data_IF_749721163641
#
_entry.id   IF_749721163641
#
_cell.length_a   1.000
_cell.length_b   1.000
_cell.length_c   1.000
_cell.angle_alpha   90.00
_cell.angle_beta   90.00
_cell.angle_gamma   90.00
#
_symmetry.space_group_name_H-M   'P 1'
#
loop_
_entity.id
_entity.type
_entity.pdbx_description
1 polymer ?
#
# COMPACT_ATOMS: atom_id res chain seq x y z
N UNK A 1 5.09 -6.62 -10.33
CA UNK A 1 4.10 -7.38 -9.21
C UNK A 1 3.96 -7.21 -8.20
N UNK A 2 3.72 -7.33 -7.30
CA UNK A 2 3.06 -7.07 -5.72
C UNK A 2 3.56 -8.54 -5.01
N UNK A 3 4.27 -7.88 -4.19
CA UNK A 3 5.17 -8.86 -3.08
C UNK A 3 4.18 -8.82 -2.19
N UNK A 4 3.89 -7.71 -1.45
CA UNK A 4 3.66 -7.19 -0.48
C UNK A 4 2.31 -5.85 0.10
N UNK A 5 1.26 -6.25 0.87
CA UNK A 5 0.17 -5.37 1.00
C UNK A 5 0.17 -5.31 2.22
N UNK A 6 -0.04 -3.97 3.05
CA UNK A 6 -0.56 -4.09 4.28
C UNK A 6 -1.60 -2.73 4.34
N UNK A 7 -2.11 -2.52 5.38
CA UNK A 7 -3.33 -1.93 6.18
C UNK A 7 -3.77 -2.13 7.24
N UNK A 8 -3.80 -0.78 7.84
CA UNK A 8 -3.94 -0.38 9.33
C UNK A 8 -5.21 0.37 9.63
N UNK A 9 -6.62 0.51 10.11
CA UNK A 9 -7.16 1.33 10.55
C UNK A 9 -8.03 1.48 8.92
N UNK A 10 -8.98 0.46 8.92
CA UNK A 10 -9.70 0.63 7.46
C UNK A 10 -10.97 -0.43 7.93
N UNK A 11 -12.33 0.40 7.81
CA UNK A 11 -13.45 -0.38 7.72
C UNK A 11 -13.52 -1.57 9.17
N UNK A 12 -13.14 -2.92 9.16
CA UNK A 12 -13.64 -3.94 9.94
C UNK A 12 -11.74 -3.80 10.35
N UNK A 13 -10.81 -3.59 9.93
CA UNK A 13 -9.24 -3.98 10.23
C UNK A 13 -9.02 -2.66 10.83
N UNK A 14 -8.97 -3.09 12.65
CA UNK A 14 -7.94 -2.38 13.41
C UNK A 14 -6.48 -2.19 13.21
N UNK A 15 -6.06 -3.20 13.76
CA UNK A 15 -4.57 -3.54 13.36
C UNK A 15 -4.06 -3.70 12.39
N UNK A 16 -2.60 -3.64 12.26
CA UNK A 16 -1.99 -3.89 10.86
C UNK A 16 -2.65 -5.17 10.65
N UNK A 17 -2.72 -5.41 9.12
CA UNK A 17 -2.79 -6.84 9.19
C UNK A 17 -1.73 -6.86 7.29
N UNK A 18 -1.12 -7.60 7.03
CA UNK A 18 0.20 -7.47 6.07
C UNK A 18 -0.47 -9.48 5.30
N UNK A 19 -0.72 -8.94 3.79
CA UNK A 19 -0.91 -10.07 2.09
C UNK A 19 0.32 -9.87 1.97
N UNK A 20 1.22 -11.40 1.84
CA UNK A 20 2.30 -11.54 1.27
C UNK A 20 2.23 -12.54 0.41
N UNK A 21 2.68 -11.96 -0.90
CA UNK A 21 2.87 -13.09 -1.81
C UNK A 21 4.24 -13.27 -2.12
N UNK A 22 4.98 -13.84 -1.48
CA UNK A 22 6.33 -14.28 -1.20
C UNK A 22 6.00 -15.61 -1.21
N UNK A 23 6.37 -16.62 -1.89
CA UNK A 23 5.95 -18.30 -1.75
C UNK A 23 6.36 -18.42 -0.13
N UNK A 24 6.08 -19.29 0.21
CA UNK A 24 6.55 -20.46 1.52
C UNK A 24 7.51 -20.99 0.97
N UNK A 25 8.60 -21.82 1.77
CA UNK A 25 9.44 -22.66 1.67
C UNK A 25 9.64 -24.02 1.16
N UNK A 26 7.82 -24.27 0.80
CA UNK A 26 7.68 -24.95 -0.07
C UNK A 26 8.08 -24.90 -1.85
N UNK A 27 9.23 -26.35 -2.25
CA UNK A 27 9.25 -25.77 -3.91
C UNK A 27 8.23 -26.75 -4.76
N UNK A 28 7.52 -27.33 -4.43
CA UNK A 28 6.54 -28.19 -5.45
C UNK A 28 5.56 -27.47 -6.15
N UNK A 29 5.82 -27.33 -7.47
CA UNK A 29 5.31 -26.78 -8.78
C UNK A 29 5.78 -24.86 -9.12
N UNK A 30 6.87 -24.50 -8.12
CA UNK A 30 7.33 -23.29 -7.89
C UNK A 30 7.10 -22.87 -9.11
N UNK A 31 7.91 -23.16 -10.34
CA UNK A 31 7.59 -22.14 -11.78
C UNK A 31 6.37 -22.31 -12.17
N UNK A 32 5.48 -23.02 -12.32
CA UNK A 32 4.18 -22.52 -12.22
C UNK A 32 3.22 -21.53 -11.49
N UNK A 33 3.12 -21.76 -10.23
CA UNK A 33 2.75 -20.86 -9.23
C UNK A 33 3.27 -19.38 -8.77
N UNK A 34 4.68 -19.34 -8.92
CA UNK A 34 5.09 -18.33 -9.06
C UNK A 34 6.31 -17.89 -10.02
N UNK A 35 6.47 -16.06 -9.85
CA UNK A 35 7.41 -15.67 -11.01
C UNK A 35 8.87 -15.20 -10.95
N UNK A 36 9.71 -15.23 -10.75
CA UNK A 36 10.85 -14.41 -10.93
C UNK A 36 10.74 -13.21 -11.16
N UNK A 37 10.56 -12.25 -10.04
CA UNK A 37 10.56 -10.80 -10.48
C UNK A 37 12.37 -10.23 -10.33
N UNK A 38 13.41 -10.72 -9.70
CA UNK A 38 14.31 -10.69 -9.52
C UNK A 38 15.59 -11.86 -9.29
N UNK A 39 16.80 -11.74 -9.68
CA UNK A 39 17.38 -12.66 -9.34
C UNK A 39 17.56 -13.26 -7.36
N UNK A 40 16.41 -14.46 -7.42
CA UNK A 40 16.36 -15.23 -6.10
C UNK A 40 15.02 -14.69 -5.48
N UNK A 41 14.11 -13.71 -6.21
CA UNK A 41 13.13 -13.38 -5.16
C UNK A 41 11.90 -14.04 -6.29
N UNK A 42 10.89 -14.58 -6.24
CA UNK A 42 9.76 -15.02 -6.50
C UNK A 42 8.58 -14.84 -5.82
N UNK A 43 8.02 -14.28 -6.69
CA UNK A 43 6.80 -13.65 -6.11
C UNK A 43 5.45 -15.23 -6.87
N UNK A 44 4.21 -15.18 -5.76
CA UNK A 44 2.82 -15.85 -6.44
C UNK A 44 1.99 -15.11 -6.92
N UNK A 45 1.81 -15.90 -8.44
CA UNK A 45 1.08 -14.99 -9.37
C UNK A 45 -0.67 -15.06 -8.72
N UNK A 46 -1.34 -15.75 -7.82
CA UNK A 46 -2.58 -16.06 -7.24
C UNK A 46 -2.28 -16.10 -5.96
N UNK A 47 -3.35 -15.30 -5.10
CA UNK A 47 -3.11 -15.73 -4.01
C UNK A 47 -4.73 -15.89 -3.84
N UNK A 48 -5.34 -16.72 -2.70
CA UNK A 48 -6.35 -17.00 -2.06
C UNK A 48 -6.59 -16.66 -1.13
N UNK A 49 -7.94 -15.66 -0.72
CA UNK A 49 -8.71 -15.15 0.50
C UNK A 49 -9.81 -16.21 0.96
N UNK A 50 -9.47 -17.57 2.32
CA UNK A 50 -10.89 -17.85 2.66
C UNK A 50 -11.22 -17.79 3.84
N UNK A 51 -12.91 -18.24 4.48
CA UNK A 51 -12.67 -18.16 5.88
C UNK A 51 -14.20 -18.06 5.95
N UNK A 52 -14.28 -17.82 7.63
CA UNK A 52 -16.08 -17.20 7.85
C UNK A 52 -16.64 -16.59 7.43
N UNK A 53 -18.10 -16.86 6.64
CA UNK A 53 -19.06 -15.01 6.78
C UNK A 53 -18.63 -13.91 7.54
N UNK A 54 -18.64 -12.54 7.12
CA UNK A 54 -18.50 -12.05 7.84
C UNK A 54 -16.66 -11.96 8.80
N UNK A 55 -15.74 -12.60 8.34
CA UNK A 55 -14.64 -12.10 8.80
C UNK A 55 -13.77 -11.29 8.01
N UNK A 56 -14.15 -10.61 6.86
CA UNK A 56 -13.31 -9.12 6.48
C UNK A 56 -12.55 -9.57 5.13
N UNK A 57 -13.14 -10.99 4.71
CA UNK A 57 -12.31 -10.54 3.28
C UNK A 57 -12.55 -9.67 2.21
N UNK A 58 -13.77 -9.19 1.98
CA UNK A 58 -14.40 -8.22 1.42
C UNK A 58 -13.52 -7.19 1.55
N UNK A 59 -13.40 -6.73 2.82
CA UNK A 59 -13.10 -5.59 3.51
C UNK A 59 -10.98 -5.43 3.19
N UNK A 60 -10.44 -6.64 3.20
CA UNK A 60 -9.15 -6.95 2.23
C UNK A 60 -9.27 -6.32 0.96
N UNK A 61 -9.92 -6.56 -0.12
CA UNK A 61 -10.47 -6.88 -1.08
C UNK A 61 -10.91 -5.23 -1.12
N UNK A 62 -11.50 -4.43 -0.49
CA UNK A 62 -12.10 -2.92 -0.76
C UNK A 62 -10.68 -2.36 -0.42
N UNK A 63 -9.88 -2.51 0.72
CA UNK A 63 -8.20 -2.18 1.11
C UNK A 63 -7.49 -1.92 -0.45
N UNK A 64 -7.35 -2.77 -1.19
CA UNK A 64 -6.43 -3.30 -2.53
C UNK A 64 -7.32 -1.93 -3.33
N UNK A 65 -8.79 -1.85 -3.69
CA UNK A 65 -9.35 -0.78 -4.93
C UNK A 65 -8.98 0.30 -4.12
N UNK A 66 -9.06 0.27 -3.05
CA UNK A 66 -9.16 1.78 -2.05
C UNK A 66 -7.32 2.43 -2.36
N UNK A 67 -6.86 1.66 -2.01
CA UNK A 67 -5.11 1.98 -2.36
C UNK A 67 -5.27 2.27 -3.80
N UNK A 68 -5.50 1.38 -4.80
CA UNK A 68 -5.49 1.66 -6.67
C UNK A 68 -6.37 2.69 -6.45
N UNK A 69 -7.34 3.03 -6.39
CA UNK A 69 -7.56 4.03 -6.86
C UNK A 69 -7.52 5.86 -5.90
N UNK A 70 -6.46 5.84 -4.99
CA UNK A 70 -5.35 6.59 -4.68
C UNK A 70 -4.72 7.16 -5.63
N UNK A 71 -4.06 5.93 -6.15
CA UNK A 71 -2.79 5.87 -7.16
C UNK A 71 -3.20 6.60 -8.57
N UNK A 72 -4.74 6.02 -9.12
CA UNK A 72 -4.88 6.22 -10.12
C UNK A 72 -5.80 7.73 -10.22
N UNK A 73 -6.48 8.26 -9.12
CA UNK A 73 -7.26 9.32 -8.96
C UNK A 73 -6.37 10.82 -8.95
N UNK A 74 -6.46 11.17 -9.77
CA UNK A 74 -6.20 12.93 -9.59
C UNK A 74 -7.37 13.54 -8.83
N UNK A 75 -7.15 14.20 -7.81
CA UNK A 75 -8.03 14.83 -7.12
C UNK A 75 -8.48 16.09 -8.40
N UNK A 76 -9.79 16.11 -8.08
CA UNK A 76 -10.63 17.47 -8.79
C UNK A 76 -10.07 18.28 -8.41
N UNK A 77 -10.14 18.71 -6.48
CA UNK A 77 -10.10 19.89 -5.87
C UNK A 77 -9.22 19.16 -4.59
N UNK A 78 -8.71 20.34 -4.25
CA UNK A 78 -7.90 20.18 -2.90
C UNK A 78 -8.48 20.05 -1.62
N UNK A 79 -10.12 20.48 -1.83
CA UNK A 79 -11.09 20.37 -0.82
C UNK A 79 -11.71 18.70 -1.01
N UNK A 80 -11.40 17.69 -2.11
CA UNK A 80 -12.12 16.63 -2.12
C UNK A 80 -11.64 15.72 -0.78
N UNK A 81 -12.76 15.28 -0.33
CA UNK A 81 -12.07 13.82 0.70
C UNK A 81 -11.54 12.55 0.37
N UNK A 82 -10.87 12.72 1.28
CA UNK A 82 -10.35 10.71 0.61
C UNK A 82 -10.98 10.02 0.85
N UNK A 83 -12.47 10.13 1.56
CA UNK A 83 -13.48 8.64 1.25
C UNK A 83 -12.73 7.95 2.00
N UNK A 84 -12.12 7.75 3.07
CA UNK A 84 -11.33 6.85 3.42
C UNK A 84 -12.67 6.56 4.54
N UNK A 85 -12.93 5.45 5.40
CA UNK A 85 -13.81 4.94 6.64
C UNK A 85 -12.79 3.86 7.76
N UNK A 86 -12.53 4.82 8.36
CA UNK A 86 -11.45 4.05 9.67
C UNK A 86 -12.46 2.76 10.07
N UNK A 87 -11.71 2.09 11.09
CA UNK A 87 -12.16 1.22 11.97
C UNK A 87 -13.30 2.30 12.88
N UNK A 88 -14.28 1.70 13.03
CA UNK A 88 -14.93 2.65 13.85
C UNK A 88 -15.82 2.01 14.80
N UNK A 89 -15.53 0.78 15.53
CA UNK A 89 -15.78 0.27 16.57
C UNK A 89 -15.42 0.84 18.10
N UNK A 90 -14.36 1.43 17.91
CA UNK A 90 -13.94 1.96 18.98
C UNK A 90 -13.42 3.43 18.65
N UNK A 91 -13.40 4.52 20.03
CA UNK A 91 -13.43 6.01 19.77
C UNK A 91 -12.02 6.48 19.71
N UNK A 92 -11.16 5.79 20.05
CA UNK A 92 -10.07 5.91 19.46
C UNK A 92 -9.13 5.43 18.15
N UNK A 93 -9.91 4.88 17.11
CA UNK A 93 -9.46 4.16 15.78
C UNK A 93 -10.16 5.31 15.05
N UNK A 94 -11.05 5.90 15.41
CA UNK A 94 -12.11 7.01 14.25
C UNK A 94 -11.36 8.00 14.58
N UNK A 95 -10.15 8.35 14.95
CA UNK A 95 -9.81 9.64 15.27
C UNK A 95 -8.22 9.46 14.60
N UNK A 96 -7.71 8.47 14.41
CA UNK A 96 -6.33 8.13 14.21
C UNK A 96 -6.15 7.81 12.66
N UNK A 97 -5.12 7.62 11.82
CA UNK A 97 -5.13 7.83 10.51
C UNK A 97 -5.20 6.11 10.27
N UNK A 98 -5.47 5.97 9.11
CA UNK A 98 -5.35 5.06 7.81
C UNK A 98 -4.09 5.04 7.97
N UNK A 99 -3.24 4.04 7.65
CA UNK A 99 -1.95 3.38 7.17
C UNK A 99 -1.99 2.03 5.99
N UNK A 100 -1.12 2.55 4.83
CA UNK A 100 -1.85 1.44 3.91
C UNK A 100 -0.35 1.71 3.08
N UNK A 101 0.38 0.46 2.68
CA UNK A 101 1.65 0.39 1.97
C UNK A 101 1.38 -0.40 1.03
N UNK A 102 1.91 -0.69 -0.29
CA UNK A 102 2.46 -1.90 -1.36
C UNK A 102 3.85 -2.12 -1.16
N UNK A 103 4.46 -3.39 -1.71
CA UNK A 103 5.22 -3.48 -2.12
C UNK A 103 5.51 -3.84 -3.28
N UNK A 104 5.93 -3.75 -4.33
CA UNK A 104 5.82 -3.87 -5.68
C UNK A 104 7.23 -3.93 -6.35
N UNK A 105 7.16 -4.75 -7.63
CA UNK A 105 8.46 -4.95 -8.37
C UNK A 105 8.44 -4.40 -10.21
N UNK A 106 8.76 -3.77 -10.19
CA UNK A 106 9.47 -2.92 -11.72
C UNK A 106 10.03 -3.22 -12.35
N UNK A 107 10.61 -4.38 -13.24
CA UNK A 107 11.67 -3.95 -14.22
C UNK A 107 12.91 -4.24 -13.17
N UNK A 108 12.82 -5.58 -12.25
CA UNK A 108 13.57 -5.87 -11.36
C UNK A 108 13.72 -4.83 -9.99
N UNK A 109 13.72 -3.48 -10.03
CA UNK A 109 13.40 -2.37 -9.40
C UNK A 109 12.26 -3.13 -8.29
N UNK A 110 13.06 -2.91 -6.83
CA UNK A 110 11.57 -3.18 -5.52
C UNK A 110 11.28 -1.65 -5.05
N UNK A 111 9.92 -1.34 -5.34
CA UNK A 111 9.01 -0.09 -5.02
C UNK A 111 8.55 -0.31 -3.53
N UNK A 112 8.58 0.87 -2.80
CA UNK A 112 7.22 1.11 -1.61
C UNK A 112 6.65 2.32 -1.82
N UNK A 113 5.68 2.22 -1.73
CA UNK A 113 4.36 3.18 -2.00
C UNK A 113 4.00 3.23 -0.82
N UNK A 114 3.34 4.06 0.43
CA UNK A 114 2.81 4.56 1.37
C UNK A 114 2.10 5.39 1.41
N UNK A 115 0.94 5.72 2.76
CA UNK A 115 -0.04 6.53 2.42
C UNK A 115 -0.24 6.47 4.07
N UNK A 116 -0.36 7.53 4.52
CA UNK A 116 -1.25 8.34 5.58
C UNK A 116 -2.01 9.03 5.41
N UNK A 117 -3.43 8.84 5.64
CA UNK A 117 -4.64 9.63 5.66
C UNK A 117 -5.29 9.37 6.24
N UNK A 118 -6.59 10.15 6.72
CA UNK A 118 -7.90 10.46 7.37
C UNK A 118 -9.00 10.58 5.86
N UNK A 119 -10.56 11.15 6.57
CA UNK A 119 -11.27 11.16 5.96
C UNK A 119 -11.43 12.55 5.20
N UNK A 120 -10.62 13.04 5.54
CA UNK A 120 -10.60 14.48 4.81
C UNK A 120 -8.95 14.87 4.48
N UNK A 121 -8.02 14.43 4.37
CA UNK A 121 -6.76 14.55 4.25
C UNK A 121 -5.48 13.67 3.76
N UNK A 122 -4.43 13.52 3.04
CA UNK A 122 -3.11 12.95 2.95
C UNK A 122 -2.60 13.50 3.28
N UNK A 123 -1.89 12.81 4.61
CA UNK A 123 -0.54 13.85 5.66
C UNK A 123 0.67 13.28 5.24
N UNK A 124 1.04 11.89 4.33
CA UNK A 124 1.84 11.43 4.06
C UNK A 124 1.63 10.90 2.67
N UNK A 125 2.69 10.92 2.00
CA UNK A 125 2.46 9.53 0.54
C UNK A 125 4.27 9.60 0.45
N UNK A 126 4.64 8.62 0.40
CA UNK A 126 6.00 8.25 0.36
C UNK A 126 6.41 6.90 -0.87
N UNK A 127 7.16 7.76 -2.02
CA UNK A 127 7.59 6.34 -3.17
C UNK A 127 9.16 6.08 -2.58
N UNK A 128 9.54 4.76 -2.33
CA UNK A 128 11.11 4.39 -2.16
C UNK A 128 11.11 3.44 -3.32
N UNK A 129 12.72 3.46 -3.73
CA UNK A 129 12.84 2.46 -4.95
C UNK A 129 14.06 1.95 -4.23
N UNK A 130 14.25 0.65 -4.43
CA UNK A 130 15.69 0.22 -4.39
C UNK A 130 16.04 -0.69 -5.23
N UNK A 131 16.93 -0.26 -6.35
CA UNK A 131 17.58 -0.23 -7.68
C UNK A 131 18.77 -1.11 -7.11
N UNK A 132 19.51 -1.14 -5.75
CA UNK A 132 20.72 -1.47 -5.32
C UNK A 132 20.04 -1.69 -3.28
N UNK A 133 21.57 -1.73 -2.55
CA UNK A 133 21.45 -2.01 -1.55
C UNK A 133 20.82 -0.96 -0.47
N UNK A 134 21.15 -0.01 -1.06
CA UNK A 134 20.44 1.19 -0.47
C UNK A 134 19.28 1.53 -1.20
N UNK A 135 18.31 2.21 -0.11
CA UNK A 135 17.31 2.84 -0.96
C UNK A 135 17.26 4.13 -0.79
N UNK A 136 16.58 4.66 -2.29
CA UNK A 136 16.55 6.21 -2.74
C UNK A 136 14.92 5.96 -2.50
N UNK A 137 14.93 7.57 -1.63
CA UNK A 137 13.63 7.99 -1.74
C UNK A 137 13.27 8.51 -2.64
N UNK A 138 11.98 8.34 -3.49
CA UNK A 138 11.68 8.98 -4.67
C UNK A 138 11.48 10.34 -4.75
N UNK A 139 10.38 10.57 -3.52
CA UNK A 139 9.04 11.54 -3.55
C UNK A 139 8.97 11.22 -1.80
N UNK A 140 8.89 12.26 -1.41
CA UNK A 140 7.85 12.36 0.22
C UNK A 140 6.99 13.59 0.21
N UNK A 141 5.96 13.26 -0.28
CA UNK A 141 4.43 14.53 0.35
C UNK A 141 4.29 14.27 0.94
N UNK A 142 4.31 15.40 1.97
CA UNK A 142 3.73 16.04 2.96
C UNK A 142 2.79 16.91 3.21
N UNK A 143 1.69 17.05 4.38
CA UNK A 143 1.14 18.11 4.71
C UNK A 143 1.83 19.54 5.18
N UNK A 144 2.87 19.02 5.58
CA UNK A 144 3.70 19.82 6.61
C UNK A 144 5.11 20.76 5.65
N UNK A 145 4.79 20.29 4.55
CA UNK A 145 5.91 20.34 3.35
C UNK A 145 5.47 20.72 1.81
N UNK A 146 3.97 21.97 2.78
CA UNK A 146 3.82 22.45 1.28
C UNK A 146 4.70 23.78 1.52
N UNK A 147 5.97 23.93 1.55
CA UNK A 147 6.68 24.67 1.47
C UNK A 147 7.45 24.59 -0.56
N UNK A 148 6.95 25.80 -1.31
CA UNK A 148 7.64 25.99 -2.67
C UNK A 148 8.32 25.25 -3.24
N UNK A 149 8.75 24.29 -4.12
CA UNK A 149 9.51 23.89 -5.31
C UNK A 149 10.28 25.03 -5.56
N UNK A 150 11.52 25.30 -4.90
CA UNK A 150 12.40 25.61 -4.77
C UNK A 150 13.14 25.66 -6.59
N UNK A 151 12.54 26.99 -7.68
CA UNK A 151 13.09 26.97 -8.50
C UNK A 151 14.52 27.04 -8.80
N UNK A 152 15.44 26.33 -9.29
CA UNK A 152 17.03 26.78 -9.33
C UNK A 152 16.71 26.77 -10.91
N UNK A 153 16.51 27.73 -11.01
CA UNK A 153 16.78 28.69 -12.50
C UNK A 153 18.44 28.74 -12.46
N UNK A 154 18.85 27.68 -13.36
CA UNK A 154 19.97 27.80 -14.68
C UNK A 154 20.19 27.77 -15.83
#
# INVERSE_FOLDING_TARGET
MIAEFSIENFFSIKSTQKISFEPSADTFMSNEYSYEVKDGVRLLKVGIIYGANASGKTNVLNAIEFFKMLVLRMPKDRTEKTGVVPFMLDDTSRNEKTKMSMVFYINQSKYILSFELDAKHIYSETLIVYDSIRPTKLYNLSLIHISEPTRHLR
#
